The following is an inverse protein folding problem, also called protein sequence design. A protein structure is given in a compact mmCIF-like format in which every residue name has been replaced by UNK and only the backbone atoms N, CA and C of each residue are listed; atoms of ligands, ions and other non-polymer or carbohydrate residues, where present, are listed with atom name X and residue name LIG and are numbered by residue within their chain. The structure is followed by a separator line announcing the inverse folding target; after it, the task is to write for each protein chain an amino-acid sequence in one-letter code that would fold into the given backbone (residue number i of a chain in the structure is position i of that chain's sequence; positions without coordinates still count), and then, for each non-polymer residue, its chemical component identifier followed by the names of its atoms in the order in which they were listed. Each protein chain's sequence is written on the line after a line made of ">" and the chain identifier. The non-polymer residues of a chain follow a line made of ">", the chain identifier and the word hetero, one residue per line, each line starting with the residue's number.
data_IF_523478307563
#
_entry.id   IF_523478307563
#
_cell.length_a   1.000
_cell.length_b   1.000
_cell.length_c   1.000
_cell.angle_alpha   90.00
_cell.angle_beta   90.00
_cell.angle_gamma   90.00
#
_symmetry.space_group_name_H-M   'P 1'
#
loop_
_entity.id
_entity.type
_entity.pdbx_description
1 polymer ?
#
# COMPACT_ATOMS: atom_id res chain seq x y z
N UNK A 1 -10.85 64.70 -1.29
CA UNK A 1 -10.32 63.93 -0.42
C UNK A 1 -11.18 62.38 -0.77
N UNK A 2 -10.32 61.13 -1.24
CA UNK A 2 -11.16 60.12 -1.62
C UNK A 2 -11.31 59.14 -0.49
N UNK A 3 -12.47 59.02 -0.24
CA UNK A 3 -12.57 58.01 1.00
C UNK A 3 -12.48 56.57 0.59
N UNK A 4 -11.66 55.71 1.01
CA UNK A 4 -11.44 54.29 0.35
C UNK A 4 -12.68 53.46 1.27
N UNK A 5 -13.37 53.91 2.40
CA UNK A 5 -14.17 53.07 2.91
C UNK A 5 -15.78 53.20 2.40
N UNK A 6 -16.17 54.50 2.58
CA UNK A 6 -17.40 54.25 1.32
C UNK A 6 -17.70 53.02 0.09
N UNK A 7 -16.35 52.93 -0.55
CA UNK A 7 -16.13 51.90 -1.77
C UNK A 7 -16.12 50.69 -1.41
N UNK A 8 -15.58 50.35 0.08
CA UNK A 8 -15.66 48.98 0.82
C UNK A 8 -17.63 49.02 1.27
N UNK A 9 -17.73 49.86 1.73
CA UNK A 9 -19.46 49.61 2.24
C UNK A 9 -20.05 49.15 0.75
N UNK A 10 -19.83 49.88 -0.70
CA UNK A 10 -20.64 49.90 -1.94
C UNK A 10 -20.30 48.60 -2.43
N UNK A 11 -18.99 48.52 -2.46
CA UNK A 11 -18.66 46.81 -2.78
C UNK A 11 -19.24 45.29 -1.98
N UNK A 12 -19.27 45.57 -0.37
CA UNK A 12 -20.05 44.70 0.12
C UNK A 12 -21.51 44.08 0.10
N UNK A 13 -22.57 45.57 0.10
CA UNK A 13 -23.44 45.93 -0.47
C UNK A 13 -23.66 45.00 -1.72
N UNK A 14 -22.95 45.36 -2.61
CA UNK A 14 -22.75 45.14 -4.47
C UNK A 14 -22.75 43.40 -4.29
N UNK A 15 -21.61 42.61 -3.27
CA UNK A 15 -21.46 41.61 -3.44
C UNK A 15 -22.61 40.96 -2.92
N UNK A 16 -23.73 41.40 -1.47
CA UNK A 16 -24.42 40.60 -1.56
C UNK A 16 -26.19 40.96 -2.27
N UNK A 17 -26.45 41.89 -2.80
CA UNK A 17 -27.04 41.60 -4.10
C UNK A 17 -27.38 40.50 -5.22
N UNK A 18 -25.50 40.60 -5.38
CA UNK A 18 -24.96 39.51 -6.30
C UNK A 18 -25.14 37.62 -6.05
N UNK A 19 -24.88 37.82 -4.78
CA UNK A 19 -24.88 36.32 -4.18
C UNK A 19 -26.63 35.88 -3.91
N UNK A 20 -27.21 36.99 -3.66
CA UNK A 20 -28.94 36.71 -3.48
C UNK A 20 -29.44 35.98 -4.64
N UNK A 21 -29.08 36.72 -5.39
CA UNK A 21 -29.19 36.32 -7.18
C UNK A 21 -28.90 35.25 -7.37
N UNK A 22 -27.79 34.88 -7.39
CA UNK A 22 -26.82 33.70 -7.51
C UNK A 22 -27.29 32.81 -6.48
N UNK A 23 -27.59 32.84 -4.99
CA UNK A 23 -28.56 31.55 -4.73
C UNK A 23 -29.93 31.12 -5.19
N UNK A 24 -30.77 32.62 -5.62
CA UNK A 24 -32.17 31.81 -6.16
C UNK A 24 -31.64 30.91 -7.73
N UNK A 25 -30.28 31.22 -8.45
CA UNK A 25 -29.83 30.46 -9.54
C UNK A 25 -29.50 29.08 -9.48
N UNK A 26 -28.81 29.08 -8.18
CA UNK A 26 -28.16 27.76 -7.88
C UNK A 26 -29.04 27.14 -6.97
N UNK A 27 -30.40 27.22 -6.78
CA UNK A 27 -31.18 26.68 -6.14
C UNK A 27 -31.78 25.01 -6.58
N UNK A 28 -31.19 25.51 -8.13
CA UNK A 28 -31.95 24.55 -9.25
C UNK A 28 -31.04 23.76 -9.87
N UNK A 29 -29.64 23.93 -9.60
CA UNK A 29 -28.79 23.15 -9.75
C UNK A 29 -27.63 22.55 -8.99
N UNK A 30 -27.99 22.16 -8.11
CA UNK A 30 -27.17 21.40 -7.06
C UNK A 30 -27.67 19.71 -6.90
N UNK A 31 -28.61 19.43 -8.05
CA UNK A 31 -28.27 17.92 -8.93
C UNK A 31 -27.61 17.57 -9.87
N UNK A 32 -27.10 18.58 -10.02
CA UNK A 32 -25.59 18.65 -11.55
C UNK A 32 -24.00 18.49 -11.21
N UNK A 33 -23.72 18.85 -10.12
CA UNK A 33 -22.81 19.27 -9.31
C UNK A 33 -21.52 18.21 -9.27
N UNK A 34 -21.83 17.06 -10.06
CA UNK A 34 -20.36 16.31 -10.09
C UNK A 34 -20.06 16.26 -11.35
N UNK A 35 -18.95 16.33 -11.53
CA UNK A 35 -17.85 15.86 -12.84
C UNK A 35 -18.40 15.00 -13.48
N UNK A 36 -18.23 15.23 -15.03
CA UNK A 36 -18.76 14.13 -16.22
C UNK A 36 -18.06 12.79 -15.70
N UNK A 37 -16.80 13.37 -15.03
CA UNK A 37 -16.08 11.78 -15.19
C UNK A 37 -16.63 10.75 -13.87
N UNK A 38 -17.24 11.59 -12.79
CA UNK A 38 -18.02 11.04 -11.59
C UNK A 38 -18.93 10.14 -12.21
N UNK A 39 -19.87 11.08 -12.87
CA UNK A 39 -20.92 9.94 -13.68
C UNK A 39 -20.87 8.99 -14.61
N UNK A 40 -19.49 9.05 -15.36
CA UNK A 40 -18.60 8.25 -16.13
C UNK A 40 -18.58 6.82 -15.10
N UNK A 41 -17.75 7.02 -14.09
CA UNK A 41 -17.08 6.29 -13.06
C UNK A 41 -18.67 5.49 -12.35
N UNK A 42 -19.13 5.89 -11.92
CA UNK A 42 -20.68 5.99 -11.32
C UNK A 42 -21.84 4.77 -11.99
N UNK A 43 -21.24 4.86 -13.30
CA UNK A 43 -22.09 3.94 -14.28
C UNK A 43 -20.90 2.69 -14.22
N UNK A 44 -20.07 2.54 -14.14
CA UNK A 44 -18.97 1.34 -14.62
C UNK A 44 -19.00 0.40 -13.05
N UNK A 45 -18.89 -0.78 -12.40
CA UNK A 45 -18.85 -1.89 -11.74
C UNK A 45 -17.47 -1.40 -11.05
N UNK A 46 -17.44 -1.49 -9.60
CA UNK A 46 -16.46 -0.85 -8.39
C UNK A 46 -15.36 -1.46 -9.03
N UNK A 47 -15.01 -2.76 -9.51
CA UNK A 47 -13.50 -2.87 -9.54
C UNK A 47 -12.84 -2.62 -11.36
N UNK A 48 -14.09 -1.96 -11.81
CA UNK A 48 -13.72 -1.48 -13.32
C UNK A 48 -13.07 -0.41 -13.07
N UNK A 49 -14.29 0.77 -11.99
CA UNK A 49 -13.79 1.90 -11.33
C UNK A 49 -12.69 2.29 -10.90
N UNK A 50 -12.15 0.99 -9.81
CA UNK A 50 -10.84 1.03 -9.26
C UNK A 50 -9.57 0.82 -10.04
N UNK A 51 -9.96 0.07 -10.96
CA UNK A 51 -8.74 -0.41 -12.10
C UNK A 51 -8.48 1.11 -13.14
N UNK A 52 -9.70 2.14 -13.65
CA UNK A 52 -9.54 3.28 -14.21
C UNK A 52 -9.18 4.26 -13.12
N UNK A 53 -9.15 4.31 -12.00
CA UNK A 53 -8.68 5.34 -10.45
C UNK A 53 -7.38 4.85 -10.69
N UNK A 54 -7.21 3.78 -10.23
CA UNK A 54 -5.32 3.40 -10.20
C UNK A 54 -4.87 3.31 -11.61
N UNK A 55 -4.92 3.93 -12.54
CA UNK A 55 -4.56 3.90 -14.23
C UNK A 55 -4.12 5.51 -13.96
N UNK A 56 -5.12 6.01 -13.70
CA UNK A 56 -5.30 8.12 -13.80
C UNK A 56 -4.27 8.40 -12.69
N UNK A 57 -4.58 7.86 -11.35
CA UNK A 57 -3.76 8.23 -10.24
C UNK A 57 -2.28 8.13 -10.51
N UNK A 58 -1.59 6.58 -11.07
CA UNK A 58 -0.21 6.47 -11.82
C UNK A 58 -0.09 7.32 -12.64
N UNK A 59 -0.52 7.97 -13.54
CA UNK A 59 -0.28 8.91 -14.45
C UNK A 59 -1.10 10.42 -13.88
N UNK A 60 -0.96 10.49 -12.92
CA UNK A 60 -1.02 11.97 -12.54
C UNK A 60 -0.37 13.13 -12.68
N UNK A 61 -0.74 13.88 -12.84
CA UNK A 61 0.36 14.95 -13.73
C UNK A 61 1.01 15.71 -12.40
N UNK A 62 0.41 15.98 -11.32
CA UNK A 62 1.02 16.63 -9.98
C UNK A 62 1.56 15.73 -9.22
N UNK A 63 2.89 15.80 -9.29
CA UNK A 63 4.18 14.78 -8.95
C UNK A 63 3.84 15.09 -7.13
N UNK A 64 3.72 15.62 -7.00
CA UNK A 64 3.70 15.65 -5.52
C UNK A 64 2.34 14.98 -4.68
N UNK A 65 1.35 15.00 -5.62
CA UNK A 65 -0.11 14.58 -4.84
C UNK A 65 0.17 13.02 -5.18
N UNK A 66 0.53 12.50 -6.77
CA UNK A 66 0.73 11.40 -6.90
C UNK A 66 2.31 10.55 -6.22
N UNK A 67 3.33 10.97 -5.35
CA UNK A 67 3.98 11.04 -4.79
C UNK A 67 3.42 10.85 -3.26
N UNK A 68 2.85 11.26 -2.83
CA UNK A 68 1.92 11.28 -0.64
C UNK A 68 0.63 10.43 -1.42
N UNK A 69 0.42 9.77 -2.83
CA UNK A 69 -0.47 8.22 -2.92
C UNK A 69 0.24 7.13 -3.08
N UNK A 70 1.68 7.00 -3.57
CA UNK A 70 2.29 6.12 -3.83
C UNK A 70 3.53 5.65 -2.63
N UNK A 71 4.04 7.26 -2.07
CA UNK A 71 4.96 6.78 -0.86
C UNK A 71 4.72 5.79 -0.49
N UNK A 72 3.72 5.55 0.79
CA UNK A 72 3.46 5.06 1.38
C UNK A 72 3.66 3.73 1.45
N UNK A 73 3.20 3.26 0.05
CA UNK A 73 3.70 1.44 -0.19
C UNK A 73 4.93 1.24 0.52
N UNK A 74 5.67 2.26 -0.33
CA UNK A 74 7.57 1.95 -0.33
C UNK A 74 8.01 2.01 1.73
N UNK A 75 7.42 3.38 2.12
CA UNK A 75 7.20 3.31 3.33
C UNK A 75 6.76 2.53 4.22
N UNK A 76 5.71 1.84 3.88
CA UNK A 76 5.12 0.32 4.66
C UNK A 76 5.85 -1.19 4.64
N UNK A 77 6.58 -0.80 3.47
CA UNK A 77 7.75 -1.86 2.82
C UNK A 77 9.25 -2.27 4.03
N UNK A 78 9.19 -0.96 3.76
CA UNK A 78 10.27 -0.33 4.38
C UNK A 78 10.62 -0.84 6.26
N UNK A 79 9.44 -0.07 6.47
CA UNK A 79 9.60 -0.20 8.20
C UNK A 79 9.31 -1.94 8.51
N UNK A 80 8.44 -2.68 7.73
CA UNK A 80 8.00 -3.90 7.25
C UNK A 80 9.50 -4.76 7.52
N UNK A 81 10.28 -4.00 6.80
CA UNK A 81 11.79 -5.00 6.49
C UNK A 81 12.43 -4.80 7.77
N UNK A 82 12.81 -3.31 8.18
CA UNK A 82 13.57 -3.27 9.95
C UNK A 82 12.73 -3.90 10.59
N UNK A 83 11.42 -3.56 11.06
CA UNK A 83 10.96 -4.85 11.97
C UNK A 83 11.44 -6.10 11.92
N UNK A 84 10.93 -6.60 10.78
CA UNK A 84 11.06 -8.07 10.86
C UNK A 84 12.71 -8.62 10.29
N UNK A 85 13.67 -7.07 10.22
CA UNK A 85 15.20 -7.93 10.28
C UNK A 85 15.49 -7.82 12.30
N UNK A 86 14.87 -7.01 13.16
CA UNK A 86 15.13 -6.76 14.51
C UNK A 86 14.48 -7.87 14.69
N UNK A 87 13.32 -8.50 14.73
CA UNK A 87 12.77 -9.89 15.07
C UNK A 87 13.45 -11.10 14.67
N UNK A 88 13.62 -10.79 12.80
CA UNK A 88 14.66 -12.04 12.63
C UNK A 88 16.03 -12.45 13.69
N UNK A 89 16.70 -11.30 14.08
CA UNK A 89 17.52 -11.09 13.89
C UNK A 89 17.41 -11.71 15.74
N UNK A 90 16.81 -11.56 16.33
CA UNK A 90 16.45 -11.88 17.86
C UNK A 90 16.07 -13.17 18.03
N UNK A 91 15.64 -13.81 17.01
CA UNK A 91 14.81 -15.26 17.05
C UNK A 91 16.48 -15.94 16.19
N UNK A 92 16.68 -15.92 15.55
CA UNK A 92 18.36 -16.67 14.79
C UNK A 92 19.30 -16.26 15.88
N UNK A 93 19.63 -14.96 17.12
CA UNK A 93 20.07 -15.35 18.09
C UNK A 93 19.94 -16.36 19.10
N UNK A 94 18.64 -16.71 19.22
CA UNK A 94 18.48 -17.76 19.99
C UNK A 94 18.40 -18.82 19.67
N UNK A 95 17.95 -18.93 18.64
CA UNK A 95 18.15 -20.64 17.90
C UNK A 95 19.07 -21.29 17.88
N UNK A 96 19.59 -20.32 17.25
CA UNK A 96 21.19 -20.68 16.42
C UNK A 96 22.33 -20.08 17.43
N UNK A 97 22.75 -19.03 17.95
CA UNK A 97 23.37 -18.81 19.33
C UNK A 97 23.54 -19.31 20.61
N UNK A 98 22.30 -19.19 20.70
CA UNK A 98 21.95 -19.96 22.29
C UNK A 98 22.11 -18.68 23.23
N UNK A 99 21.57 -17.50 22.44
CA UNK A 99 22.55 -16.48 23.08
C UNK A 99 21.29 -15.22 22.80
N UNK A 100 20.58 -14.54 23.99
CA UNK A 100 19.81 -13.72 23.62
C UNK A 100 20.79 -12.43 24.28
N UNK A 101 21.54 -12.27 24.41
CA UNK A 101 22.53 -11.14 24.47
C UNK A 101 23.28 -10.79 23.36
N UNK A 102 23.85 -11.38 22.34
CA UNK A 102 23.98 -11.39 20.91
C UNK A 102 23.36 -9.96 20.38
N UNK A 103 24.78 -9.49 19.81
CA UNK A 103 24.43 -8.09 19.17
C UNK A 103 23.68 -8.18 17.74
N UNK A 104 23.14 -7.50 17.20
CA UNK A 104 22.33 -7.49 16.09
C UNK A 104 23.46 -7.70 14.85
N UNK A 105 24.55 -6.98 14.97
CA UNK A 105 25.43 -7.20 13.79
C UNK A 105 26.31 -8.98 14.10
N UNK A 106 26.33 -9.04 15.14
CA UNK A 106 27.51 -10.27 15.32
C UNK A 106 26.28 -11.66 14.94
N UNK A 107 24.85 -11.21 15.03
CA UNK A 107 23.82 -12.63 14.79
C UNK A 107 23.76 -12.55 13.65
N UNK A 108 24.04 -11.34 12.99
CA UNK A 108 23.75 -11.34 11.08
C UNK A 108 25.06 -11.60 10.60
N UNK A 109 26.09 -11.78 11.27
CA UNK A 109 27.55 -12.28 10.78
C UNK A 109 27.16 -14.06 11.06
N UNK A 110 27.08 -14.36 12.03
CA UNK A 110 27.12 -15.77 12.48
C UNK A 110 26.49 -16.99 12.07
N UNK A 111 24.85 -16.43 12.34
CA UNK A 111 23.92 -16.82 11.99
C UNK A 111 23.35 -17.17 10.49
N UNK A 112 22.89 -18.29 10.05
CA UNK A 112 22.02 -18.57 8.89
C UNK A 112 21.33 -17.41 7.83
N UNK A 113 21.75 -16.64 7.09
CA UNK A 113 20.90 -15.82 6.33
C UNK A 113 19.68 -15.95 5.81
N UNK A 114 19.16 -17.22 5.83
CA UNK A 114 18.13 -17.74 4.73
C UNK A 114 16.86 -16.92 6.22
N UNK A 115 16.70 -17.61 7.16
CA UNK A 115 15.10 -17.04 8.35
C UNK A 115 15.57 -15.15 8.05
N UNK A 116 16.35 -14.64 7.87
CA UNK A 116 16.47 -13.07 7.46
C UNK A 116 15.80 -12.39 6.57
N UNK A 117 16.38 -13.41 5.40
CA UNK A 117 16.12 -12.94 3.62
C UNK A 117 14.99 -13.49 3.88
N UNK A 118 14.17 -14.66 3.89
CA UNK A 118 12.72 -14.99 3.74
C UNK A 118 11.71 -14.58 4.54
N UNK A 119 12.47 -13.92 6.05
CA UNK A 119 11.56 -13.13 6.64
C UNK A 119 10.98 -11.82 6.06
N UNK A 120 11.71 -10.94 5.41
CA UNK A 120 11.29 -9.88 5.48
C UNK A 120 11.05 -10.14 3.90
N UNK A 121 10.96 -10.86 2.98
CA UNK A 121 10.46 -11.07 1.64
C UNK A 121 9.23 -11.67 2.14
N UNK A 122 8.53 -12.46 3.48
CA UNK A 122 7.38 -13.13 3.78
C UNK A 122 6.52 -11.70 3.95
N UNK A 123 6.85 -11.07 5.04
CA UNK A 123 6.68 -9.66 5.40
C UNK A 123 6.15 -9.21 4.40
N UNK A 124 7.25 -7.94 3.81
CA UNK A 124 6.99 -7.29 2.76
C UNK A 124 6.05 -7.51 1.22
N UNK A 125 5.75 -8.80 1.25
CA UNK A 125 4.85 -9.43 0.33
C UNK A 125 3.47 -9.48 1.10
N UNK A 126 3.41 -9.86 2.14
CA UNK A 126 2.60 -9.61 2.92
C UNK A 126 1.74 -8.05 3.60
N UNK A 127 3.10 -7.55 3.52
CA UNK A 127 2.34 -5.85 3.79
C UNK A 127 1.86 -5.31 2.24
N UNK A 128 2.42 -5.77 0.93
CA UNK A 128 1.83 -5.14 -0.18
C UNK A 128 0.53 -5.50 -0.28
N UNK A 129 0.21 -7.20 0.01
CA UNK A 129 -0.83 -7.77 -0.26
C UNK A 129 -2.29 -7.25 0.65
N UNK A 130 -2.24 -7.14 1.95
CA UNK A 130 -3.03 -6.75 2.64
C UNK A 130 -3.48 -5.57 2.61
N UNK A 131 -2.18 -4.30 2.23
CA UNK A 131 -2.77 -2.96 2.17
C UNK A 131 -3.68 -2.91 0.58
N UNK A 132 -3.02 -3.29 -0.53
CA UNK A 132 -3.61 -3.53 -1.70
C UNK A 132 -5.58 -3.83 -1.54
N UNK A 133 -5.77 -4.90 -0.94
CA UNK A 133 -6.38 -5.79 -0.88
C UNK A 133 -7.86 -4.85 -0.03
N UNK A 134 -7.19 -4.74 1.20
CA UNK A 134 -7.95 -3.53 2.32
C UNK A 134 -7.80 -2.04 2.31
N UNK A 135 -7.03 -2.15 2.44
CA UNK A 135 -6.85 -0.12 1.60
C UNK A 135 -7.27 0.11 0.35
N UNK A 136 -6.31 0.46 -0.63
CA UNK A 136 -6.63 0.84 -1.82
C UNK A 136 -7.72 0.21 -2.55
N UNK A 137 -8.28 -0.64 -2.32
CA UNK A 137 -9.48 -1.02 -3.17
C UNK A 137 -10.40 0.08 -2.81
N UNK A 138 -10.53 0.27 -1.46
CA UNK A 138 -11.77 1.48 -0.73
C UNK A 138 -11.20 2.61 -1.38
N UNK A 139 -9.99 2.73 -1.18
CA UNK A 139 -9.67 4.47 -1.76
C UNK A 139 -9.53 4.53 -2.91
N UNK A 140 -9.65 4.02 -3.75
CA UNK A 140 -10.09 3.87 -5.39
C UNK A 140 -11.35 4.06 -5.85
N UNK A 141 -12.28 4.02 -4.89
CA UNK A 141 -13.81 4.22 -5.16
C UNK A 141 -14.06 5.95 -4.32
N UNK A 142 -15.26 6.11 -5.08
CA UNK A 142 -16.00 7.18 -5.28
C UNK A 142 -16.80 7.60 -3.65
N UNK A 143 -17.06 6.36 -3.06
CA UNK A 143 -17.49 6.83 -1.60
C UNK A 143 -16.67 7.14 -0.75
N UNK A 144 -17.06 8.26 0.21
CA UNK A 144 -17.19 8.94 1.65
C UNK A 144 -16.13 7.26 2.18
N UNK A 145 -14.61 8.00 2.62
CA UNK A 145 -13.76 7.34 3.02
C UNK A 145 -13.46 7.79 4.37
N UNK A 146 -13.92 6.98 5.35
CA UNK A 146 -13.51 6.90 6.93
C UNK A 146 -12.14 7.21 7.18
N UNK A 147 -12.21 8.42 7.82
CA UNK A 147 -10.20 8.42 7.95
C UNK A 147 -10.22 7.67 8.99
N UNK A 148 -10.84 7.37 10.20
CA UNK A 148 -10.53 6.68 11.19
C UNK A 148 -10.72 4.98 10.87
N UNK A 149 -11.23 4.33 10.14
CA UNK A 149 -11.48 3.11 9.36
C UNK A 149 -10.25 2.83 8.45
N UNK A 150 -9.73 3.67 8.11
CA UNK A 150 -8.65 4.18 6.92
C UNK A 150 -6.87 3.49 8.26
N UNK A 151 -7.08 4.59 8.92
CA UNK A 151 -6.07 4.32 10.32
C UNK A 151 -6.02 3.20 10.56
N UNK A 152 -6.96 2.54 11.04
CA UNK A 152 -7.16 1.26 12.41
C UNK A 152 -6.52 0.33 10.90
N UNK A 153 -7.09 0.10 9.75
CA UNK A 153 -7.15 -0.79 8.39
C UNK A 153 -5.32 -0.31 8.13
N UNK A 154 -4.65 0.42 8.31
CA UNK A 154 -3.22 0.62 8.05
C UNK A 154 -2.35 0.03 9.11
N UNK A 155 -2.76 0.44 10.67
CA UNK A 155 -2.27 0.07 11.14
C UNK A 155 -2.29 -1.36 12.11
N UNK A 156 -3.59 -1.94 11.63
CA UNK A 156 -3.56 -3.16 11.67
C UNK A 156 -3.14 -4.50 10.80
N UNK A 157 -2.67 -3.53 9.38
CA UNK A 157 -2.19 -4.51 8.57
C UNK A 157 -0.57 -4.23 8.96
N UNK A 158 -0.31 -3.22 9.09
CA UNK A 158 1.38 -3.04 9.12
C UNK A 158 2.34 -3.88 10.42
N UNK A 159 1.21 -4.21 11.50
CA UNK A 159 1.31 -4.92 12.50
C UNK A 159 0.86 -6.13 12.99
N UNK A 160 0.11 -6.90 11.81
CA UNK A 160 -0.36 -8.10 11.36
C UNK A 160 1.45 -8.52 10.33
N UNK A 161 1.49 -7.69 9.30
CA UNK A 161 2.65 -7.96 8.56
C UNK A 161 4.11 -7.69 9.02
N UNK A 162 4.31 -7.00 9.79
CA UNK A 162 5.62 -6.52 10.39
C UNK A 162 6.14 -6.87 11.37
N UNK A 163 4.80 -7.63 12.65
CA UNK A 163 5.17 -8.35 13.46
C UNK A 163 4.63 -9.20 13.54
N UNK A 164 3.36 -9.91 13.41
CA UNK A 164 2.76 -11.22 14.01
C UNK A 164 3.56 -12.28 12.76
N UNK A 165 3.35 -11.93 11.59
CA UNK A 165 3.87 -13.05 10.12
C UNK A 165 5.39 -13.38 10.95
N UNK A 166 6.07 -12.22 10.91
CA UNK A 166 7.96 -12.67 11.26
C UNK A 166 7.89 -13.89 12.45
N UNK A 167 7.49 -13.20 13.27
CA UNK A 167 7.16 -13.69 14.67
C UNK A 167 6.84 -15.42 14.65
N UNK A 168 5.80 -15.72 13.54
CA UNK A 168 5.52 -17.33 13.22
C UNK A 168 6.55 -17.63 12.02
N UNK A 169 6.44 -17.08 10.87
CA UNK A 169 7.30 -17.29 9.90
C UNK A 169 8.80 -17.72 10.57
N UNK A 170 9.39 -16.53 11.17
CA UNK A 170 10.72 -17.18 10.87
C UNK A 170 11.18 -17.92 12.00
N UNK A 171 10.56 -18.47 13.11
CA UNK A 171 10.98 -19.60 13.85
C UNK A 171 10.98 -20.74 12.79
N UNK A 172 9.66 -21.15 12.57
CA UNK A 172 9.39 -21.84 11.62
C UNK A 172 10.74 -22.14 10.82
N UNK A 173 10.76 -21.49 10.12
CA UNK A 173 11.72 -21.34 8.75
C UNK A 173 13.11 -21.38 9.88
N UNK A 174 14.02 -21.05 10.69
CA UNK A 174 14.98 -21.39 11.36
C UNK A 174 14.51 -23.07 11.71
N UNK A 175 13.70 -23.36 12.54
CA UNK A 175 13.60 -24.50 12.76
C UNK A 175 13.84 -25.94 11.64
N UNK A 176 13.33 -25.34 10.20
CA UNK A 176 13.77 -26.04 8.80
C UNK A 176 15.38 -25.94 8.84
N UNK A 177 16.37 -25.14 9.10
CA UNK A 177 17.03 -24.88 8.72
C UNK A 177 18.10 -26.08 9.73
N UNK A 178 17.56 -25.75 10.57
CA UNK A 178 17.90 -26.76 12.18
C UNK A 178 17.76 -28.26 12.18
N UNK A 179 16.57 -28.97 11.09
CA UNK A 179 16.42 -30.02 10.83
C UNK A 179 17.71 -31.07 9.68
N UNK A 180 17.72 -29.36 8.59
CA UNK A 180 18.72 -29.66 7.50
C UNK A 180 20.33 -29.56 7.99
N UNK A 181 20.77 -29.37 9.47
CA UNK A 181 22.03 -29.30 9.62
C UNK A 181 22.31 -30.53 10.21
N UNK A 182 23.58 -31.62 9.47
CA UNK A 182 24.04 -32.31 10.28
C UNK A 182 24.45 -32.61 11.66
N UNK A 183 24.47 -31.51 12.13
CA UNK A 183 25.32 -31.65 13.66
C UNK A 183 23.76 -31.26 14.75
N UNK A 184 22.93 -31.09 14.73
CA UNK A 184 21.83 -30.69 15.53
C UNK A 184 20.97 -31.95 15.45
N UNK A 185 20.40 -32.88 16.31
CA UNK A 185 19.31 -33.33 16.15
C UNK A 185 18.23 -32.47 16.99
N UNK A 186 17.29 -32.31 15.75
CA UNK A 186 15.90 -31.02 16.29
C UNK A 186 14.60 -32.25 16.39
N UNK A 187 13.97 -32.20 17.03
CA UNK A 187 12.32 -32.79 16.71
C UNK A 187 11.59 -32.10 15.76
N UNK A 188 11.11 -33.38 15.03
CA UNK A 188 10.34 -32.62 13.21
C UNK A 188 8.79 -32.32 13.98
N UNK A 189 8.57 -31.03 13.20
CA UNK A 189 6.91 -30.52 13.79
C UNK A 189 5.59 -31.78 13.36
N UNK A 190 5.27 -32.08 13.79
CA UNK A 190 4.35 -32.92 13.16
C UNK A 190 3.47 -32.47 13.72
N UNK A 191 2.60 -31.74 14.39
CA UNK A 191 1.33 -31.21 14.79
C UNK A 191 1.09 -30.19 15.04
N UNK A 192 0.01 -29.11 14.60
CA UNK A 192 -0.43 -27.44 14.69
C UNK A 192 0.22 -27.19 16.49
N UNK A 193 -0.49 -28.29 17.12
CA UNK A 193 0.64 -27.65 18.55
C UNK A 193 1.89 -27.36 18.41
N UNK A 194 2.61 -28.51 18.02
CA UNK A 194 4.32 -28.23 17.97
C UNK A 194 4.38 -27.17 17.63
N UNK A 195 3.51 -26.78 15.93
CA UNK A 195 3.76 -25.18 15.33
C UNK A 195 3.43 -24.51 15.94
N UNK A 196 2.53 -24.18 16.82
CA UNK A 196 1.85 -23.00 18.08
C UNK A 196 3.45 -23.19 19.41
N UNK A 197 3.71 -23.93 19.15
CA UNK A 197 4.30 -23.79 20.50
C UNK A 197 5.97 -23.50 20.41
N UNK A 198 6.37 -23.61 18.60
CA UNK A 198 7.33 -23.30 18.38
C UNK A 198 7.58 -21.88 17.92
N UNK A 199 6.23 -21.05 17.17
CA UNK A 199 6.07 -19.89 17.69
C UNK A 199 6.01 -19.26 18.45
N UNK A 200 5.60 -19.77 19.64
CA UNK A 200 5.37 -18.84 21.00
C UNK A 200 6.99 -19.02 21.47
N UNK A 201 7.95 -19.78 21.54
CA UNK A 201 9.08 -19.74 21.78
C UNK A 201 9.97 -18.63 21.04
N UNK A 202 9.97 -18.39 19.87
CA UNK A 202 9.57 -17.65 18.42
C UNK A 202 9.58 -15.94 19.51
N UNK A 203 8.33 -15.80 19.92
CA UNK A 203 7.53 -14.68 20.25
C UNK A 203 8.52 -14.30 22.11
N UNK A 204 8.21 -15.19 22.38
CA UNK A 204 9.47 -15.39 23.87
C UNK A 204 10.66 -14.75 23.96
N UNK A 205 11.52 -15.21 22.65
CA UNK A 205 12.93 -14.46 22.53
C UNK A 205 12.78 -13.10 21.90
N UNK A 206 11.25 -12.55 21.78
CA UNK A 206 11.72 -11.13 21.38
C UNK A 206 10.82 -10.18 22.09
N UNK A 207 9.96 -10.97 23.26
CA UNK A 207 9.73 -10.55 24.46
C UNK A 207 9.65 -8.66 24.76
N UNK A 208 11.02 -8.82 24.67
CA UNK A 208 11.79 -6.95 24.51
C UNK A 208 12.18 -6.40 23.99
N UNK A 209 11.81 -6.64 22.69
CA UNK A 209 11.66 -5.62 21.54
C UNK A 209 10.65 -5.73 20.65
N UNK A 210 9.39 -6.28 21.50
CA UNK A 210 7.60 -6.07 21.06
C UNK A 210 7.40 -4.66 21.07
N UNK A 211 7.65 -4.22 22.32
CA UNK A 211 7.00 -2.69 22.27
C UNK A 211 7.79 -1.53 21.25
N UNK A 212 8.73 -1.95 20.71
CA UNK A 212 9.53 -1.23 20.42
C UNK A 212 9.10 -0.98 18.59
N UNK A 213 9.01 -2.62 18.01
CA UNK A 213 8.86 -2.78 16.43
C UNK A 213 7.27 -2.89 16.55
N UNK A 214 6.46 -2.73 17.92
CA UNK A 214 5.37 -2.03 17.70
C UNK A 214 4.44 -0.55 17.25
N UNK A 215 5.82 -0.12 18.26
CA UNK A 215 5.71 1.54 17.79
C UNK A 215 5.80 2.24 16.75
N UNK A 216 7.38 1.19 16.04
CA UNK A 216 7.36 1.65 14.93
C UNK A 216 6.67 1.26 13.86
N UNK A 217 5.94 0.16 13.70
CA UNK A 217 4.78 0.17 12.92
C UNK A 217 3.47 1.03 13.34
N UNK A 218 3.05 1.67 14.35
CA UNK A 218 1.58 1.94 14.78
C UNK A 218 2.40 3.15 13.99
N UNK A 219 4.23 3.90 13.99
CA UNK A 219 4.36 5.46 13.65
C UNK A 219 4.08 5.70 11.98
N UNK A 220 4.74 4.31 11.13
CA UNK A 220 4.53 4.19 10.20
C UNK A 220 3.24 3.96 9.21
N UNK A 221 2.28 3.40 10.32
CA UNK A 221 1.05 3.15 9.76
C UNK A 221 0.28 4.59 9.76
N UNK A 222 0.70 5.44 10.78
CA UNK A 222 0.09 7.15 10.80
C UNK A 222 0.30 7.56 9.94
N UNK A 223 1.51 7.66 9.67
CA UNK A 223 2.45 8.47 8.58
C UNK A 223 1.91 8.28 7.13
N UNK A 224 1.95 6.83 6.89
CA UNK A 224 1.54 6.14 5.62
C UNK A 224 0.04 6.80 5.68
N UNK A 225 -0.99 6.62 6.41
CA UNK A 225 -2.50 6.73 6.46
C UNK A 225 -2.63 8.44 6.21
N UNK A 226 -1.86 9.26 6.83
CA UNK A 226 -2.13 10.56 6.56
C UNK A 226 -1.46 11.36 5.36
N UNK A 227 -0.34 10.45 4.86
CA UNK A 227 0.03 10.98 3.47
C UNK A 227 -1.23 10.33 2.40
N UNK A 228 -1.38 9.04 2.07
CA UNK A 228 -2.32 8.59 1.41
C UNK A 228 -3.53 9.68 1.61
N UNK A 229 -4.06 9.82 2.41
CA UNK A 229 -5.27 10.34 2.43
C UNK A 229 -5.23 12.02 1.87
N UNK A 230 -3.88 12.59 2.40
CA UNK A 230 -3.53 13.85 1.88
C UNK A 230 -3.38 13.81 0.16
N UNK A 231 -3.06 12.66 -0.37
CA UNK A 231 -2.80 12.49 -1.58
C UNK A 231 -4.25 12.33 -2.47
N UNK A 232 -5.21 11.38 -1.98
CA UNK A 232 -6.47 11.23 -2.25
C UNK A 232 -7.23 12.44 -2.32
N UNK A 233 -7.45 12.94 -1.17
CA UNK A 233 -7.97 14.55 -0.94
C UNK A 233 -8.14 15.42 -1.92
N UNK A 234 -6.57 15.68 -2.22
CA UNK A 234 -6.09 16.29 -3.47
C UNK A 234 -6.11 16.33 -4.66
N UNK A 235 -6.26 14.85 -5.05
CA UNK A 235 -6.33 14.52 -6.37
C UNK A 235 -8.16 14.47 -6.94
N UNK A 236 -8.91 14.26 -5.55
CA UNK A 236 -10.26 13.95 -5.92
C UNK A 236 -10.90 15.33 -5.70
N UNK A 237 -10.57 15.93 -4.79
CA UNK A 237 -10.73 17.87 -5.47
C UNK A 237 -10.39 18.22 -6.36
N UNK A 238 -9.28 17.89 -6.95
CA UNK A 238 -9.01 18.53 -8.64
C UNK A 238 -10.04 17.78 -9.33
N UNK A 239 -10.23 16.47 -9.62
CA UNK A 239 -11.00 15.87 -10.40
C UNK A 239 -12.21 16.55 -10.18
N UNK A 240 -13.39 17.40 -9.29
CA UNK A 240 -14.69 17.92 -8.98
C UNK A 240 -14.06 19.16 -9.28
N UNK A 241 -13.09 19.84 -9.49
CA UNK A 241 -13.02 21.09 -9.97
C UNK A 241 -12.44 21.51 -11.14
N UNK A 242 -11.55 20.72 -12.06
CA UNK A 242 -11.30 20.90 -13.30
C UNK A 242 -11.45 19.61 -13.98
N UNK A 243 -12.39 19.83 -15.07
CA UNK A 243 -12.63 18.83 -15.62
C UNK A 243 -11.84 18.63 -17.09
N UNK A 244 -11.45 19.83 -17.24
CA UNK A 244 -10.45 19.99 -18.62
C UNK A 244 -9.22 19.46 -18.54
N UNK A 245 -8.40 19.58 -17.04
CA UNK A 245 -7.38 19.07 -16.40
C UNK A 245 -7.63 17.10 -16.45
N UNK A 246 -8.65 16.71 -16.06
CA UNK A 246 -8.69 15.61 -16.24
C UNK A 246 -8.84 14.60 -17.35
N UNK A 247 -9.21 15.58 -18.07
CA UNK A 247 -9.20 14.76 -19.54
C UNK A 247 -8.38 14.81 -20.27
N UNK A 248 -7.22 15.68 -20.08
CA UNK A 248 -5.57 16.02 -20.40
C UNK A 248 -5.10 14.65 -19.05
N UNK A 249 -5.37 14.59 -18.18
CA UNK A 249 -4.83 13.89 -17.66
C UNK A 249 -5.14 12.27 -17.49
N UNK A 250 -6.52 11.96 -18.41
CA UNK A 250 -6.76 10.70 -18.63
C UNK A 250 -6.29 10.24 -20.09
N UNK A 251 -6.63 11.52 -21.34
CA UNK A 251 -5.41 10.75 -22.33
C UNK A 251 -3.63 10.36 -22.08
N UNK A 252 -3.04 11.20 -21.53
CA UNK A 252 -1.91 10.95 -20.67
C UNK A 252 -1.97 9.47 -20.35
N UNK A 253 -2.71 9.20 -19.89
CA UNK A 253 -2.85 7.96 -18.77
C UNK A 253 -3.23 6.43 -20.02
N UNK A 254 -3.80 7.18 -21.28
CA UNK A 254 -4.62 5.97 -22.00
C UNK A 254 -3.80 6.30 -23.24
N UNK A 255 -2.77 7.63 -23.41
CA UNK A 255 -0.97 7.10 -24.05
C UNK A 255 -0.36 6.11 -23.11
N UNK A 256 -0.54 5.81 -22.07
CA UNK A 256 0.58 4.54 -21.62
C UNK A 256 0.47 3.48 -21.78
N UNK A 257 1.16 2.87 -22.73
CA UNK A 257 0.96 1.31 -22.54
C UNK A 257 0.62 0.38 -20.68
N UNK A 258 -0.29 0.02 -20.62
CA UNK A 258 -0.64 -0.66 -19.44
C UNK A 258 0.71 -1.70 -18.86
N UNK A 259 1.78 -1.75 -17.56
CA UNK A 259 3.22 -2.52 -17.11
C UNK A 259 2.33 -4.44 -17.63
N UNK A 260 1.17 -4.86 -17.81
CA UNK A 260 0.99 -5.83 -18.48
C UNK A 260 1.54 -6.15 -20.29
N UNK A 261 1.21 -5.35 -20.88
CA UNK A 261 1.31 -5.05 -22.16
C UNK A 261 2.93 -5.04 -22.26
N UNK A 262 3.76 -4.10 -21.44
CA UNK A 262 4.83 -3.81 -21.90
C UNK A 262 5.67 -4.98 -21.26
N UNK A 263 5.21 -6.03 -20.09
CA UNK A 263 5.95 -7.08 -20.23
C UNK A 263 5.39 -8.14 -20.83
N UNK A 264 4.45 -8.23 -21.73
CA UNK A 264 4.05 -8.92 -22.72
C UNK A 264 5.13 -8.55 -24.37
N UNK A 265 5.14 -7.65 -24.24
CA UNK A 265 6.32 -6.90 -25.70
C UNK A 265 7.94 -7.13 -25.31
N UNK A 266 7.91 -6.88 -24.00
CA UNK A 266 9.19 -7.59 -23.39
C UNK A 266 9.23 -8.76 -23.73
N UNK A 267 8.58 -9.90 -22.82
CA UNK A 267 8.53 -11.57 -23.56
C UNK A 267 8.56 -12.03 -24.48
N UNK A 268 7.42 -11.00 -25.61
CA UNK A 268 7.63 -11.32 -27.00
C UNK A 268 9.08 -10.80 -27.64
N UNK A 269 9.37 -9.93 -27.26
CA UNK A 269 10.98 -9.89 -27.54
C UNK A 269 12.14 -10.85 -27.25
N UNK A 270 11.69 -12.38 -26.26
CA UNK A 270 12.72 -13.08 -26.27
C UNK A 270 11.94 -14.02 -27.11
N UNK A 271 13.40 -14.56 -28.03
CA UNK A 271 13.01 -15.72 -28.97
C UNK A 271 12.39 -17.03 -28.96
N UNK A 272 12.87 -17.33 -27.41
CA UNK A 272 12.24 -18.67 -26.89
C UNK A 272 10.86 -18.37 -26.72
N UNK A 273 10.21 -17.34 -26.24
CA UNK A 273 8.88 -17.08 -25.23
C UNK A 273 7.67 -16.86 -26.59
N UNK A 274 8.31 -16.25 -27.87
CA UNK A 274 7.44 -15.74 -28.93
C UNK A 274 6.97 -17.18 -29.84
N UNK A 275 8.10 -18.20 -29.94
CA UNK A 275 7.99 -19.47 -30.41
C UNK A 275 6.79 -20.17 -30.04
N UNK A 276 6.43 -20.31 -28.04
CA UNK A 276 5.89 -20.58 -27.25
C UNK A 276 4.43 -20.37 -27.93
N UNK A 277 4.04 -18.86 -27.53
CA UNK A 277 3.26 -18.48 -28.14
C UNK A 277 2.40 -18.51 -29.18
N UNK A 278 3.57 -18.29 -30.29
CA UNK A 278 2.91 -18.69 -31.63
C UNK A 278 2.64 -20.24 -31.67
N UNK A 279 2.94 -21.38 -30.60
CA UNK A 279 2.31 -22.38 -30.83
C UNK A 279 1.35 -23.01 -30.50
N UNK A 280 0.81 -22.18 -29.03
CA UNK A 280 0.12 -21.83 -28.21
C UNK A 280 -1.25 -21.17 -28.87
N UNK A 281 -0.94 -20.38 -29.68
CA UNK A 281 -1.96 -19.29 -30.48
C UNK A 281 -2.57 -19.83 -32.12
N UNK A 282 -1.51 -20.75 -32.39
CA UNK A 282 -2.26 -22.08 -33.38
C UNK A 282 -3.54 -23.24 -32.70
N UNK A 283 -2.94 -23.68 -31.76
CA UNK A 283 -3.34 -24.64 -31.10
C UNK A 283 -4.68 -24.39 -30.83
N UNK A 284 -4.88 -22.87 -30.60
CA UNK A 284 -6.40 -22.15 -30.24
C UNK A 284 -7.24 -22.25 -31.48
N UNK A 285 -6.97 -22.03 -32.78
CA UNK A 285 -7.44 -21.48 -33.48
C UNK A 285 -7.71 -22.68 -34.58
N UNK A 286 -7.33 -24.16 -33.86
CA UNK A 286 -7.40 -25.02 -34.68
C UNK A 286 -8.92 -25.67 -33.58
N UNK A 287 -9.41 -24.71 -33.24
CA UNK A 287 -10.50 -25.50 -32.33
C UNK A 287 -11.78 -24.97 -32.45
#
# INVERSE_FOLDING_TARGET
>A
MFDPSKYWEESVKSSDKKDSNIKALVGDDLGSGRSKLWTKLSMLSPAEQSGYMSNLIQYWPVAIERRAFHWPHFSLAFSSAVTTTLIATKISGDFFLFSNKASLIEVMNRAPKIPLYAGIYVSGVTTYLLNHVLVYKDLYQDNEVCPSCILTKCIGNEVLAGVVVPMVSVPLMGHYVMLNKKDMKVPEVKNFVDLIGLSLEGIKSCRRIIPLVVGIQILSGIVGTYSILWGRNKIFSTIEMDEEYVDIAAKEADKVKPLKERFLDFLQKIPLVSSIMEFENQRTKMK
#
